data_IF_201736477771
#
_entry.id   IF_201736477771
#
_cell.length_a   1.000
_cell.length_b   1.000
_cell.length_c   1.000
_cell.angle_alpha   90.00
_cell.angle_beta   90.00
_cell.angle_gamma   90.00
#
_symmetry.space_group_name_H-M   'P 1'
#
loop_
_entity.id
_entity.type
_entity.pdbx_description
1 polymer ?
#
# COMPACT_ATOMS: atom_id res chain seq x y z
N UNK A 1 1.90 10.74 -21.06
CA UNK A 1 2.00 10.46 -19.66
C UNK A 1 1.03 11.33 -18.78
N UNK A 2 0.30 10.58 -18.11
CA UNK A 2 -0.04 10.75 -17.42
C UNK A 2 0.14 11.31 -15.81
N UNK A 3 0.37 12.65 -15.44
CA UNK A 3 0.94 13.32 -14.29
C UNK A 3 -0.60 12.97 -12.94
N UNK A 4 0.19 12.10 -11.91
CA UNK A 4 -0.96 11.45 -11.19
C UNK A 4 -0.05 12.59 -9.85
N UNK A 5 -0.99 14.29 -9.42
CA UNK A 5 -0.74 14.46 -8.23
C UNK A 5 -1.51 13.31 -7.17
N UNK A 6 -0.62 13.53 -6.05
CA UNK A 6 -0.99 12.90 -4.83
C UNK A 6 -1.72 14.11 -4.02
N UNK A 7 -2.52 13.87 -3.27
CA UNK A 7 -3.21 14.63 -2.22
C UNK A 7 -2.10 15.18 -1.28
N UNK A 8 -2.12 15.98 -0.45
CA UNK A 8 -0.96 16.56 0.30
C UNK A 8 -1.15 15.36 1.85
N UNK A 9 -1.93 14.89 2.42
CA UNK A 9 -1.60 14.21 3.58
C UNK A 9 -1.00 12.52 3.09
N UNK A 10 -1.79 12.08 1.62
CA UNK A 10 -1.08 10.77 1.12
C UNK A 10 0.21 11.15 0.90
N UNK A 11 1.00 12.16 0.48
CA UNK A 11 2.28 12.54 0.03
C UNK A 11 2.92 12.42 1.64
N UNK A 12 2.51 13.17 2.34
CA UNK A 12 3.08 13.66 3.38
C UNK A 12 2.84 12.00 4.25
N UNK A 13 2.16 11.38 4.18
CA UNK A 13 2.36 9.94 4.63
C UNK A 13 3.18 8.96 4.34
N UNK A 14 3.57 9.26 2.99
CA UNK A 14 4.58 7.84 2.16
C UNK A 14 6.02 8.85 2.62
N UNK A 15 5.73 10.02 3.06
CA UNK A 15 7.15 10.81 3.46
C UNK A 15 7.85 10.07 4.53
N UNK A 16 6.59 10.36 5.77
CA UNK A 16 7.08 10.21 7.02
C UNK A 16 7.16 8.14 6.63
N UNK A 17 6.81 7.86 6.48
CA UNK A 17 6.58 6.44 5.97
C UNK A 17 8.11 5.62 5.81
N UNK A 18 8.89 6.88 4.95
CA UNK A 18 10.24 6.76 3.45
C UNK A 18 11.32 6.99 4.93
N UNK A 19 11.00 7.47 5.52
CA UNK A 19 12.04 7.75 6.69
C UNK A 19 11.95 6.84 7.44
N UNK A 20 11.03 5.57 7.91
CA UNK A 20 11.92 4.25 8.71
C UNK A 20 12.02 3.47 8.03
N UNK A 21 11.82 3.19 6.37
CA UNK A 21 11.92 2.24 5.46
C UNK A 21 12.82 2.25 4.43
N UNK A 22 13.60 3.71 3.82
CA UNK A 22 14.40 4.36 3.16
C UNK A 22 15.45 3.47 3.55
N UNK A 23 15.66 2.86 4.66
CA UNK A 23 17.36 2.02 5.53
C UNK A 23 17.25 0.54 4.92
N UNK A 24 15.69 0.01 4.78
CA UNK A 24 16.25 -1.28 4.84
C UNK A 24 16.51 -2.03 3.74
N UNK A 25 16.69 -3.27 3.14
CA UNK A 25 17.27 -4.00 2.19
C UNK A 25 16.33 -4.14 0.85
N UNK A 26 16.51 -3.90 -0.17
CA UNK A 26 15.51 -4.20 -1.33
C UNK A 26 15.70 -5.63 -1.62
N UNK A 27 14.23 -6.22 -1.87
CA UNK A 27 14.02 -7.22 -2.29
C UNK A 27 13.56 -8.07 -3.37
N UNK A 28 14.14 -8.67 -3.88
CA UNK A 28 13.85 -9.25 -5.85
C UNK A 28 12.52 -10.07 -5.26
N UNK A 29 11.45 -9.02 -6.45
CA UNK A 29 10.30 -9.77 -6.22
C UNK A 29 9.68 -10.04 -7.83
N UNK A 30 8.92 -10.99 -8.46
CA UNK A 30 8.03 -10.79 -9.60
C UNK A 30 6.93 -9.97 -9.33
N UNK A 31 7.34 -8.92 -10.62
CA UNK A 31 6.33 -7.97 -10.78
C UNK A 31 5.61 -8.35 -12.24
N UNK A 32 4.33 -8.61 -12.35
CA UNK A 32 3.25 -9.01 -13.27
C UNK A 32 3.67 -7.27 -14.04
N UNK A 33 4.02 -7.18 -15.44
CA UNK A 33 4.03 -6.17 -16.32
C UNK A 33 2.64 -5.71 -16.56
N UNK A 34 2.14 -4.51 -16.94
CA UNK A 34 1.43 -3.88 -17.30
C UNK A 34 0.39 -4.60 -18.44
N UNK A 35 1.12 -5.26 -19.53
CA UNK A 35 0.93 -6.27 -20.39
C UNK A 35 -0.45 -7.65 -19.34
N UNK A 36 -0.14 -7.86 -18.48
CA UNK A 36 -0.97 -9.09 -17.46
C UNK A 36 -0.08 -10.04 -17.79
N UNK A 37 0.91 -10.25 -18.83
CA UNK A 37 1.10 -11.64 -19.21
C UNK A 37 2.96 -11.66 -18.95
N UNK A 38 3.70 -10.74 -19.25
CA UNK A 38 4.75 -10.60 -18.42
C UNK A 38 5.28 -10.30 -17.27
N UNK A 39 6.20 -11.49 -16.86
CA UNK A 39 6.72 -11.74 -15.41
C UNK A 39 7.70 -11.07 -15.07
N UNK A 40 8.18 -9.84 -14.54
CA UNK A 40 9.95 -9.76 -14.32
C UNK A 40 10.26 -9.56 -12.63
N UNK A 41 11.31 -10.38 -12.70
CA UNK A 41 12.29 -9.81 -11.44
C UNK A 41 12.49 -8.41 -11.44
N UNK A 42 12.04 -7.79 -10.06
CA UNK A 42 12.75 -6.67 -10.12
C UNK A 42 12.94 -6.80 -8.41
N UNK A 43 14.41 -5.31 -8.30
CA UNK A 43 14.88 -5.19 -6.96
C UNK A 43 13.73 -3.65 -6.41
N UNK A 44 13.08 -4.65 -5.41
CA UNK A 44 12.15 -3.35 -4.99
C UNK A 44 12.06 -3.22 -3.14
N UNK A 45 12.16 -1.82 -2.82
CA UNK A 45 12.01 -1.30 -2.07
C UNK A 45 10.48 -0.84 -1.38
N UNK A 46 10.08 -1.97 0.16
CA UNK A 46 8.64 -1.29 0.27
C UNK A 46 9.04 -0.39 1.15
N UNK A 47 7.79 0.35 1.14
CA UNK A 47 7.16 1.28 1.83
C UNK A 47 6.36 0.93 3.06
N UNK A 48 5.36 -0.03 2.94
CA UNK A 48 4.65 -0.57 4.20
C UNK A 48 4.94 -1.83 4.57
N UNK A 49 5.50 -1.77 6.11
CA UNK A 49 5.54 -2.78 6.96
C UNK A 49 5.25 -2.89 7.98
N UNK A 50 4.46 -4.16 8.30
CA UNK A 50 3.36 -4.79 9.55
C UNK A 50 4.55 -4.29 10.78
N UNK A 51 4.05 -3.39 11.41
CA UNK A 51 5.05 -3.00 12.85
C UNK A 51 5.31 -4.25 13.71
N UNK A 52 4.43 -5.08 13.80
CA UNK A 52 4.84 -5.98 15.16
C UNK A 52 5.89 -7.25 14.13
N UNK A 53 5.93 -7.25 12.94
CA UNK A 53 6.18 -8.59 12.69
C UNK A 53 7.70 -7.87 11.59
N UNK A 54 7.83 -6.46 10.84
CA UNK A 54 8.56 -5.76 10.09
C UNK A 54 8.55 -6.17 8.46
N UNK A 55 7.75 -7.66 8.44
CA UNK A 55 7.65 -7.47 7.08
C UNK A 55 6.82 -6.87 6.04
N UNK A 56 7.34 -6.43 5.09
CA UNK A 56 6.50 -5.79 4.12
C UNK A 56 5.02 -6.43 3.88
N UNK A 57 4.11 -5.92 3.61
CA UNK A 57 3.03 -6.40 3.52
C UNK A 57 2.78 -6.54 1.60
N UNK A 58 2.59 -7.59 1.58
CA UNK A 58 2.84 -8.21 0.37
C UNK A 58 1.89 -8.94 -0.09
N UNK A 59 0.40 -9.05 0.24
CA UNK A 59 -0.62 -9.02 0.12
C UNK A 59 -1.82 -8.51 0.85
N UNK A 60 -2.43 -8.50 -0.18
CA UNK A 60 -4.08 -7.55 0.34
C UNK A 60 -4.74 -8.34 1.38
N UNK A 61 -4.72 -9.44 1.53
CA UNK A 61 -5.66 -10.02 2.82
C UNK A 61 -5.06 -10.27 4.42
N UNK A 62 -3.81 -9.54 4.24
CA UNK A 62 -3.17 -9.11 5.29
C UNK A 62 -3.49 -8.32 5.48
N UNK A 63 -3.35 -6.79 5.15
CA UNK A 63 -3.81 -5.91 5.12
C UNK A 63 -5.40 -5.29 5.21
N UNK A 64 -6.33 -6.72 5.11
CA UNK A 64 -7.29 -5.77 4.86
C UNK A 64 -8.01 -6.73 6.37
N UNK A 65 -6.99 -7.66 6.85
CA UNK A 65 -7.68 -8.31 8.25
C UNK A 65 -7.19 -7.83 9.37
N UNK A 66 -5.57 -7.42 8.92
CA UNK A 66 -5.05 -6.58 10.03
C UNK A 66 -5.31 -5.01 10.29
N UNK A 67 -5.11 -4.56 9.33
CA UNK A 67 -5.43 -3.06 9.67
C UNK A 67 -6.72 -2.48 9.07
N UNK A 68 -7.13 -3.16 7.99
CA UNK A 68 -8.45 -2.22 7.15
C UNK A 68 -9.76 -2.85 8.19
N UNK A 69 -10.24 -3.94 8.28
CA UNK A 69 -11.36 -4.18 9.27
C UNK A 69 -11.35 -3.51 10.52
N UNK A 70 -10.23 -3.77 11.46
CA UNK A 70 -10.38 -2.72 12.50
C UNK A 70 -10.51 -1.60 12.76
N UNK A 71 -9.82 -0.71 11.37
CA UNK A 71 -9.59 1.01 11.32
C UNK A 71 -11.06 1.17 11.14
N UNK A 72 -11.68 0.51 10.08
CA UNK A 72 -13.65 1.03 10.02
C UNK A 72 -14.33 1.03 10.88
N UNK A 73 -14.13 -0.05 12.13
CA UNK A 73 -14.84 -0.41 12.92
C UNK A 73 -14.30 0.73 14.13
N UNK A 74 -13.08 0.62 13.97
CA UNK A 74 -12.78 2.14 14.95
C UNK A 74 -13.05 3.35 14.85
N UNK A 75 -12.89 3.67 13.66
CA UNK A 75 -14.05 5.15 12.60
C UNK A 75 -15.91 4.71 12.70
N UNK A 76 -16.15 3.60 13.10
CA UNK A 76 -17.77 3.70 13.13
C UNK A 76 -18.33 3.38 11.87
N UNK A 77 -17.09 2.85 10.76
CA UNK A 77 -17.95 2.94 9.52
C UNK A 77 -18.04 1.49 9.31
N UNK A 78 -19.34 1.29 8.85
CA UNK A 78 -19.54 -0.50 8.42
C UNK A 78 -18.43 -0.69 6.98
N UNK A 79 -17.91 -1.61 7.30
CA UNK A 79 -17.50 -2.74 6.71
C UNK A 79 -17.28 -2.34 4.67
N UNK A 80 -16.42 -1.69 4.32
CA UNK A 80 -16.68 -1.32 2.84
C UNK A 80 -15.19 -1.81 2.29
N UNK A 81 -14.61 -2.73 1.01
CA UNK A 81 -13.82 -2.84 0.62
C UNK A 81 -12.96 -1.13 0.62
N UNK A 82 -11.25 -1.25 0.15
CA UNK A 82 -10.25 -0.31 -0.18
C UNK A 82 -10.68 0.16 -1.52
N UNK A 83 -11.62 -0.51 -2.62
CA UNK A 83 -11.87 0.40 -3.49
C UNK A 83 -13.02 1.31 -3.57
N UNK A 84 -13.54 1.14 -2.76
CA UNK A 84 -14.76 2.09 -2.26
C UNK A 84 -13.91 3.38 -1.97
N UNK A 85 -12.97 3.34 -1.61
CA UNK A 85 -11.93 4.91 -1.07
C UNK A 85 -11.98 5.56 -2.57
N UNK A 86 -11.54 4.51 -3.44
CA UNK A 86 -11.25 5.08 -4.96
C UNK A 86 -12.80 5.87 -5.23
N UNK A 87 -13.57 5.22 -5.16
CA UNK A 87 -15.02 5.74 -5.51
C UNK A 87 -15.18 7.31 -4.80
N UNK A 88 -14.97 7.11 -3.63
CA UNK A 88 -15.21 8.25 -2.81
C UNK A 88 -14.40 9.40 -2.94
N UNK A 89 -13.50 9.50 -3.54
CA UNK A 89 -12.65 10.09 -3.80
C UNK A 89 -12.78 10.96 -5.25
N UNK A 90 -12.78 10.04 -5.96
CA UNK A 90 -13.55 10.71 -7.47
C UNK A 90 -14.92 11.37 -7.81
N UNK A 91 -15.84 10.98 -6.39
CA UNK A 91 -17.22 11.81 -6.72
C UNK A 91 -16.51 12.90 -5.60
#
# INVERSE_FOLDING_TARGET
MREVRLLRPAREALQAQAELTRVLERVLVDVTERDNKAVRMRKLRFVFHNSSTGAAHTSSDMLLKGFWRPHLKAAGVRFRGPNNCWHTFAS
#
